data_IF_371757749773
#
_entry.id   IF_371757749773
#
_cell.length_a   1.000
_cell.length_b   1.000
_cell.length_c   1.000
_cell.angle_alpha   90.00
_cell.angle_beta   90.00
_cell.angle_gamma   90.00
#
_symmetry.space_group_name_H-M   'P 1'
#
loop_
_entity.id
_entity.type
_entity.pdbx_description
1 polymer ?
#
# COMPACT_ATOMS: atom_id res chain seq x y z
N UNK A 1 -4.70 -21.35 4.64
CA UNK A 1 -3.93 -20.30 4.05
C UNK A 1 -5.34 -19.84 3.43
N UNK A 2 -5.13 -18.25 3.22
CA UNK A 2 -6.15 -17.05 2.87
C UNK A 2 -6.36 -17.46 1.56
N UNK A 3 -7.26 -18.40 0.83
CA UNK A 3 -7.46 -18.53 -0.42
C UNK A 3 -8.24 -17.19 -1.47
N UNK A 4 -7.98 -16.83 -2.18
CA UNK A 4 -8.65 -16.07 -3.28
C UNK A 4 -10.10 -16.21 -3.18
N UNK A 5 -10.88 -17.46 -2.95
CA UNK A 5 -11.77 -17.09 -1.78
C UNK A 5 -12.44 -16.71 -1.22
N UNK A 6 -11.82 -16.82 -0.01
CA UNK A 6 -12.39 -15.91 0.82
C UNK A 6 -12.46 -14.35 0.73
N UNK A 7 -11.69 -13.60 -0.44
CA UNK A 7 -11.61 -12.25 -1.00
C UNK A 7 -13.00 -12.50 -2.62
N UNK A 8 -14.25 -11.52 -2.03
CA UNK A 8 -15.38 -11.29 -3.13
C UNK A 8 -14.83 -10.52 -4.17
N UNK A 9 -15.45 -11.05 -5.43
CA UNK A 9 -15.59 -10.01 -6.39
C UNK A 9 -16.08 -8.75 -6.03
N UNK A 10 -15.60 -7.80 -6.92
CA UNK A 10 -16.21 -6.35 -6.29
C UNK A 10 -16.44 -6.00 -8.24
N UNK A 11 -17.86 -5.15 -8.02
CA UNK A 11 -18.44 -4.82 -9.98
C UNK A 11 -18.10 -3.39 -9.35
N UNK A 12 -16.95 -3.19 -10.13
CA UNK A 12 -17.15 -1.81 -10.56
C UNK A 12 -17.83 -0.66 -11.43
N UNK A 13 -18.22 -1.83 -12.48
CA UNK A 13 -18.74 -1.51 -13.86
C UNK A 13 -20.52 -0.48 -13.11
N UNK A 14 -20.44 0.59 -13.97
CA UNK A 14 -21.53 0.98 -14.07
C UNK A 14 -22.23 0.58 -14.95
N UNK A 15 -23.50 0.03 -14.97
CA UNK A 15 -24.92 0.33 -16.08
C UNK A 15 -25.09 1.31 -16.47
N UNK A 16 -24.83 1.94 -17.89
CA UNK A 16 -24.95 2.95 -18.70
C UNK A 16 -24.56 4.13 -18.78
N UNK A 17 -23.15 3.76 -18.30
CA UNK A 17 -21.89 4.75 -18.75
C UNK A 17 -20.71 3.77 -19.36
N UNK A 18 -20.66 5.05 -19.93
CA UNK A 18 -19.38 4.74 -21.66
C UNK A 18 -18.26 5.55 -21.88
N UNK A 19 -18.32 6.31 -20.24
CA UNK A 19 -17.17 7.38 -20.12
C UNK A 19 -15.89 6.57 -19.77
N UNK A 20 -14.63 6.49 -20.45
CA UNK A 20 -13.76 5.84 -20.02
C UNK A 20 -12.42 6.98 -19.18
N UNK A 21 -11.43 6.22 -18.88
CA UNK A 21 -10.55 7.62 -17.53
C UNK A 21 -9.07 6.96 -17.79
N UNK A 22 -8.24 8.15 -17.78
CA UNK A 22 -6.88 7.97 -17.82
C UNK A 22 -6.90 7.47 -16.26
N UNK A 23 -6.50 6.66 -15.72
CA UNK A 23 -6.76 6.03 -14.01
C UNK A 23 -5.05 6.85 -13.38
N UNK A 24 -4.04 7.07 -14.31
CA UNK A 24 -2.99 7.71 -13.93
C UNK A 24 -3.27 9.35 -13.95
N UNK A 25 -3.74 10.03 -14.31
CA UNK A 25 -4.05 10.98 -14.23
C UNK A 25 -4.86 11.89 -13.21
N UNK A 26 -4.70 12.44 -11.92
CA UNK A 26 -5.15 13.09 -10.81
C UNK A 26 -6.77 13.48 -10.77
N UNK A 27 -6.89 14.28 -12.36
CA UNK A 27 -7.76 14.56 -12.52
C UNK A 27 -8.83 13.85 -12.42
N UNK A 28 -8.60 13.05 -13.82
CA UNK A 28 -9.43 12.16 -14.59
C UNK A 28 -9.71 10.54 -13.09
N UNK A 29 -9.02 9.97 -12.35
CA UNK A 29 -9.22 9.77 -10.98
C UNK A 29 -9.94 10.18 -9.99
N UNK A 30 -10.23 11.68 -10.02
CA UNK A 30 -11.22 12.59 -9.14
C UNK A 30 -12.44 11.83 -9.27
N UNK A 31 -12.75 12.43 -11.07
CA UNK A 31 -14.15 12.52 -11.59
C UNK A 31 -14.63 10.77 -11.47
N UNK A 32 -13.60 9.57 -11.67
CA UNK A 32 -13.86 8.09 -11.95
C UNK A 32 -14.47 8.09 -10.28
N UNK A 33 -14.03 8.45 -9.39
CA UNK A 33 -14.06 8.30 -8.41
C UNK A 33 -15.86 8.90 -7.57
N UNK A 34 -15.63 10.42 -8.17
CA UNK A 34 -17.24 10.83 -7.98
C UNK A 34 -18.31 10.02 -8.53
N UNK A 35 -17.77 9.75 -9.97
CA UNK A 35 -19.04 8.97 -10.49
C UNK A 35 -19.10 7.44 -10.03
N UNK A 36 -18.44 6.58 -9.84
CA UNK A 36 -18.48 5.49 -9.42
C UNK A 36 -18.73 5.15 -7.61
N UNK A 37 -18.45 6.59 -6.69
CA UNK A 37 -18.88 6.34 -5.44
C UNK A 37 -18.81 7.53 -4.78
N UNK A 38 -19.46 8.15 -5.21
CA UNK A 38 -20.18 9.79 -4.80
C UNK A 38 -21.05 9.75 -3.70
N UNK A 39 -22.04 8.63 -3.90
CA UNK A 39 -22.63 8.57 -2.58
C UNK A 39 -22.31 7.74 -0.90
N UNK A 40 -21.20 6.93 -1.32
CA UNK A 40 -20.07 6.84 -0.35
C UNK A 40 -18.90 7.48 -0.04
N UNK A 41 -18.70 8.36 -0.67
CA UNK A 41 -17.58 9.24 -0.73
C UNK A 41 -18.41 10.24 0.48
N UNK A 42 -19.72 11.03 0.12
CA UNK A 42 -20.54 11.82 0.77
C UNK A 42 -20.62 11.47 2.05
N UNK A 43 -21.01 9.79 2.43
CA UNK A 43 -21.14 9.15 3.88
C UNK A 43 -20.04 8.99 4.47
N UNK A 44 -18.44 9.39 4.16
CA UNK A 44 -17.51 8.86 4.42
C UNK A 44 -16.98 10.08 5.20
N UNK A 45 -17.41 11.54 4.32
CA UNK A 45 -17.51 12.70 4.07
C UNK A 45 -17.69 13.32 5.41
N UNK A 46 -19.36 13.08 5.39
CA UNK A 46 -20.53 13.25 6.26
C UNK A 46 -19.71 12.93 8.03
N UNK A 47 -19.70 11.19 7.89
CA UNK A 47 -18.99 10.89 8.70
C UNK A 47 -17.84 11.24 9.69
N UNK A 48 -16.26 11.89 8.80
CA UNK A 48 -15.48 12.71 9.08
C UNK A 48 -15.36 13.91 9.57
N UNK A 49 -16.78 14.44 9.57
CA UNK A 49 -16.67 16.30 9.95
C UNK A 49 -15.94 16.26 11.34
N UNK A 50 -17.19 15.28 12.08
CA UNK A 50 -17.12 15.22 13.49
C UNK A 50 -16.62 13.87 14.65
N UNK A 51 -16.03 12.98 13.77
CA UNK A 51 -15.89 11.77 14.08
C UNK A 51 -14.35 11.19 13.21
N UNK A 52 -13.46 10.16 13.55
CA UNK A 52 -12.67 9.51 13.22
C UNK A 52 -13.02 8.01 13.49
N UNK A 53 -11.78 7.20 12.44
CA UNK A 53 -11.70 5.88 12.55
C UNK A 53 -10.21 5.17 12.26
N UNK A 54 -10.11 4.00 12.46
CA UNK A 54 -8.82 3.34 12.38
C UNK A 54 -8.67 2.48 11.90
N UNK A 55 -8.12 2.38 10.74
CA UNK A 55 -7.93 1.00 9.60
C UNK A 55 -6.53 0.82 9.75
N UNK A 56 -6.89 -0.40 9.47
CA UNK A 56 -5.33 -1.54 9.71
C UNK A 56 -5.19 -2.00 8.33
N UNK A 57 -4.15 -1.91 7.81
CA UNK A 57 -3.91 -2.30 6.55
C UNK A 57 -2.83 -3.39 6.53
N UNK A 58 -3.20 -4.26 6.11
CA UNK A 58 -2.52 -5.89 5.94
C UNK A 58 -2.77 -6.57 4.26
N UNK A 59 -1.48 -7.45 4.73
CA UNK A 59 -1.19 -7.63 3.01
C UNK A 59 0.08 -7.73 2.98
N UNK A 60 0.58 -8.62 1.84
CA UNK A 60 1.47 -9.15 1.19
C UNK A 60 2.60 -8.09 1.54
N UNK A 61 3.97 -7.70 2.11
CA UNK A 61 5.02 -7.38 1.05
C UNK A 61 4.84 -6.70 -0.14
N UNK A 62 4.71 -5.87 -0.63
CA UNK A 62 4.92 -5.28 -2.02
C UNK A 62 3.02 -5.53 -2.68
N UNK A 63 2.24 -5.42 -1.90
CA UNK A 63 0.38 -5.54 -1.74
C UNK A 63 0.14 -4.32 -2.37
N UNK A 64 0.71 -2.78 -2.44
CA UNK A 64 0.69 -2.10 -2.81
C UNK A 64 -0.38 -1.10 -1.20
N UNK A 65 -0.27 -1.31 -0.04
CA UNK A 65 -0.97 -0.56 1.27
C UNK A 65 -1.05 0.37 1.22
N UNK A 66 0.15 1.12 1.24
CA UNK A 66 0.72 2.24 1.14
C UNK A 66 -0.06 3.34 -0.26
N UNK A 67 -0.20 2.92 -1.65
CA UNK A 67 -0.96 2.94 -2.39
C UNK A 67 -2.72 3.36 -2.21
N UNK A 68 -3.34 2.51 -2.09
CA UNK A 68 -4.33 2.44 -1.48
C UNK A 68 -5.18 3.10 -0.69
N UNK A 69 -4.46 3.46 0.32
CA UNK A 69 -4.77 4.59 1.61
C UNK A 69 -4.16 5.55 1.17
N UNK A 70 -3.52 6.05 -0.15
CA UNK A 70 -3.30 7.56 -0.31
C UNK A 70 -4.78 7.73 -1.25
N UNK A 71 -4.62 6.89 -2.25
CA UNK A 71 -5.72 7.30 -3.16
C UNK A 71 -6.81 7.08 -2.46
N UNK A 72 -7.48 6.58 -1.64
CA UNK A 72 -8.59 6.83 -0.66
C UNK A 72 -8.43 8.21 0.04
N UNK A 73 -7.49 8.81 0.59
CA UNK A 73 -7.23 9.76 0.93
C UNK A 73 -7.69 11.20 -0.24
N UNK A 74 -7.44 10.52 -1.19
CA UNK A 74 -7.20 11.46 -2.69
C UNK A 74 -8.88 11.88 -3.19
N UNK A 75 -9.35 10.64 -2.87
CA UNK A 75 -10.82 10.51 -3.62
C UNK A 75 -11.57 11.17 -2.29
N UNK A 76 -11.22 10.89 -0.85
CA UNK A 76 -12.13 11.68 -0.02
C UNK A 76 -11.96 13.12 -0.09
N UNK A 77 -11.00 13.90 -0.19
CA UNK A 77 -10.48 14.73 -0.33
C UNK A 77 -9.90 15.48 0.76
N UNK A 78 -9.01 16.35 0.78
CA UNK A 78 -8.23 17.26 1.46
C UNK A 78 -8.72 18.24 2.43
N UNK A 79 -9.92 18.22 2.74
CA UNK A 79 -10.33 19.17 3.89
C UNK A 79 -10.87 18.29 5.45
N UNK A 80 -10.42 16.98 5.32
CA UNK A 80 -10.35 16.26 6.78
C UNK A 80 -9.14 15.89 6.45
N UNK A 81 -9.09 15.46 7.98
CA UNK A 81 -7.59 15.37 8.59
C UNK A 81 -7.53 13.81 8.67
N UNK A 82 -6.81 13.15 7.36
CA UNK A 82 -6.48 11.65 7.30
C UNK A 82 -4.50 11.68 7.51
N UNK A 83 -4.12 10.22 8.13
CA UNK A 83 -2.93 10.52 7.79
C UNK A 83 -3.02 8.94 7.73
N UNK A 84 -2.05 8.77 6.70
CA UNK A 84 -1.21 6.85 6.17
C UNK A 84 -0.27 7.27 7.55
N UNK A 85 0.11 6.58 8.26
CA UNK A 85 1.12 5.70 9.52
C UNK A 85 1.54 4.97 9.18
N UNK A 86 3.49 4.41 8.54
CA UNK A 86 3.66 3.41 8.26
C UNK A 86 4.88 3.30 9.30
N UNK A 87 4.62 1.87 10.10
CA UNK A 87 5.71 1.76 11.12
C UNK A 87 7.21 2.15 10.90
N UNK A 88 7.23 1.80 9.37
CA UNK A 88 8.56 1.65 8.70
C UNK A 88 9.01 2.98 8.80
N UNK A 89 7.96 3.81 8.46
CA UNK A 89 8.79 5.36 8.51
C UNK A 89 9.24 6.26 10.04
N UNK A 90 8.03 5.82 10.86
CA UNK A 90 7.97 5.97 12.25
C UNK A 90 9.41 5.42 12.99
N UNK A 91 10.25 4.18 12.56
CA UNK A 91 11.21 3.75 12.49
C UNK A 91 12.30 4.48 12.46
N UNK A 92 12.38 4.82 10.70
CA UNK A 92 13.06 5.89 10.17
C UNK A 92 13.55 7.50 10.66
N UNK A 93 11.89 7.59 11.07
CA UNK A 93 12.18 9.03 11.95
C UNK A 93 12.78 9.10 13.45
N UNK A 94 12.34 8.00 13.57
CA UNK A 94 13.01 7.50 15.22
C UNK A 94 14.32 7.47 15.63
N UNK A 95 15.04 6.47 14.62
CA UNK A 95 16.33 6.44 14.49
C UNK A 95 17.39 8.04 13.95
N UNK A 96 16.55 8.33 13.19
CA UNK A 96 17.02 10.02 13.20
C UNK A 96 17.28 10.43 13.69
N UNK A 97 16.17 10.96 14.49
CA UNK A 97 15.66 11.52 15.67
C UNK A 97 17.10 11.54 16.66
N UNK A 98 17.18 10.13 17.10
CA UNK A 98 18.15 9.55 18.28
C UNK A 98 19.40 9.66 17.61
N UNK A 99 19.57 9.68 16.40
CA UNK A 99 21.14 9.91 15.93
C UNK A 99 21.87 11.09 15.65
N UNK A 100 20.71 12.25 15.53
CA UNK A 100 21.41 13.28 15.47
C UNK A 100 21.02 14.48 16.35
N UNK A 101 19.57 13.69 17.97
CA UNK A 101 19.78 14.18 18.49
C UNK A 101 19.07 15.49 18.46
N UNK A 102 19.35 16.78 19.55
CA UNK A 102 18.43 17.85 19.24
C UNK A 102 17.29 17.78 20.09
N UNK A 103 16.24 18.74 20.24
CA UNK A 103 14.82 19.12 20.18
C UNK A 103 14.31 17.72 20.12
N UNK A 104 13.71 17.39 18.81
CA UNK A 104 12.83 15.96 18.89
C UNK A 104 13.97 14.35 19.23
N UNK A 105 14.71 14.59 19.31
CA UNK A 105 15.77 13.75 19.79
C UNK A 105 15.43 13.29 21.27
N UNK A 106 15.72 14.72 22.06
CA UNK A 106 15.40 15.00 23.69
C UNK A 106 13.88 14.66 23.77
N UNK A 107 12.73 15.19 22.86
CA UNK A 107 11.31 14.90 23.27
C UNK A 107 10.82 13.36 23.52
N UNK A 108 11.20 12.76 22.64
CA UNK A 108 11.41 11.12 21.70
C UNK A 108 11.44 10.80 23.29
N UNK A 109 13.22 10.69 23.59
CA UNK A 109 13.25 9.90 24.91
C UNK A 109 13.02 10.05 26.00
N UNK A 110 12.43 11.25 26.14
CA UNK A 110 11.04 11.67 26.88
C UNK A 110 10.27 10.89 27.23
N UNK A 111 9.85 11.29 25.75
CA UNK A 111 7.88 10.39 25.77
C UNK A 111 8.69 8.98 25.95
N UNK A 112 9.73 7.88 25.60
CA UNK A 112 9.77 6.89 25.78
C UNK A 112 9.83 6.69 27.13
N UNK A 113 10.92 7.21 27.95
CA UNK A 113 10.86 7.42 29.08
C UNK A 113 9.68 7.09 30.19
N UNK A 114 8.77 7.83 29.69
CA UNK A 114 7.42 7.94 30.33
C UNK A 114 6.97 6.54 30.29
N UNK A 115 6.98 6.42 28.82
CA UNK A 115 5.48 5.05 28.14
C UNK A 115 5.87 4.07 27.80
N UNK A 116 7.19 3.87 27.55
CA UNK A 116 7.73 2.50 27.13
C UNK A 116 7.58 1.35 28.52
N UNK A 117 7.05 0.26 28.01
CA UNK A 117 6.66 -0.65 28.86
C UNK A 117 6.96 -2.27 28.35
N UNK A 118 8.49 -2.26 28.19
CA UNK A 118 8.80 -3.75 28.06
C UNK A 118 9.69 -4.24 28.45
N UNK A 119 10.08 -5.53 28.67
CA UNK A 119 11.18 -6.34 28.93
C UNK A 119 12.55 -5.96 28.93
N UNK A 120 12.95 -5.54 27.62
CA UNK A 120 13.84 -5.04 27.39
C UNK A 120 14.59 -3.46 28.59
N UNK A 121 15.90 -3.16 28.75
CA UNK A 121 16.18 -1.69 29.31
C UNK A 121 16.04 -0.78 28.26
N UNK A 122 15.42 0.37 28.39
CA UNK A 122 14.67 1.25 27.33
C UNK A 122 16.11 1.71 26.29
N UNK A 123 17.38 1.23 27.38
CA UNK A 123 18.50 2.01 26.28
C UNK A 123 19.23 1.03 25.39
N UNK A 124 18.87 -0.60 25.53
CA UNK A 124 19.25 -1.99 24.69
C UNK A 124 17.85 -1.50 23.80
N UNK A 125 16.60 -1.49 23.99
CA UNK A 125 15.88 -1.55 22.93
C UNK A 125 16.03 0.29 22.40
N UNK A 126 16.42 1.13 22.29
CA UNK A 126 17.00 2.15 21.86
C UNK A 126 18.27 1.38 20.39
N UNK A 127 19.18 0.75 21.33
CA UNK A 127 20.70 0.46 21.04
C UNK A 127 20.36 -1.01 19.49
N UNK A 128 19.33 -1.61 19.91
CA UNK A 128 18.05 -2.35 18.93
C UNK A 128 17.46 -1.49 17.55
N UNK A 129 17.08 -0.52 18.09
CA UNK A 129 16.43 0.24 16.99
C UNK A 129 17.50 1.18 15.78
N UNK A 130 18.62 1.44 16.60
CA UNK A 130 19.97 1.79 16.23
C UNK A 130 20.67 1.36 15.21
N UNK A 131 21.10 -0.43 15.45
CA UNK A 131 22.08 -1.34 14.83
C UNK A 131 21.96 -1.78 13.73
N UNK A 132 20.38 -1.13 12.99
CA UNK A 132 20.19 -1.50 11.38
C UNK A 132 19.77 -2.81 11.30
N UNK A 133 20.41 -3.47 12.33
CA UNK A 133 20.59 -5.47 11.85
C UNK A 133 19.17 -5.99 11.68
N UNK A 134 19.16 -6.61 10.71
CA UNK A 134 18.26 -7.28 10.36
C UNK A 134 17.51 -8.52 11.03
N UNK A 135 18.97 -8.98 12.23
CA UNK A 135 18.92 -10.31 13.10
C UNK A 135 18.28 -9.43 14.39
N UNK A 136 18.30 -8.42 14.71
CA UNK A 136 17.79 -8.04 15.78
C UNK A 136 16.73 -7.30 15.98
N UNK A 137 15.30 -7.80 16.17
CA UNK A 137 13.94 -7.33 15.62
C UNK A 137 13.78 -6.43 16.89
N UNK A 138 13.35 -4.90 16.50
CA UNK A 138 13.08 -4.25 17.63
C UNK A 138 12.23 -4.47 18.45
N UNK A 139 11.64 -4.84 19.73
CA UNK A 139 10.92 -5.67 20.75
C UNK A 139 9.51 -4.56 19.94
N UNK A 140 8.44 -5.25 20.39
CA UNK A 140 7.05 -4.80 19.86
C UNK A 140 6.53 -3.76 20.81
N UNK A 141 6.70 -3.96 21.91
CA UNK A 141 6.54 -3.07 22.84
C UNK A 141 7.18 -1.60 22.83
N UNK A 142 8.15 -1.32 22.21
CA UNK A 142 9.15 -0.16 21.57
C UNK A 142 8.21 -0.01 20.76
N UNK A 143 8.50 -0.64 19.40
CA UNK A 143 7.18 -0.55 17.99
C UNK A 143 5.51 0.31 18.46
N UNK A 144 5.30 -0.12 19.36
CA UNK A 144 3.85 0.15 19.71
C UNK A 144 4.13 1.43 20.77
N UNK A 145 5.21 2.00 21.52
CA UNK A 145 5.99 3.70 21.88
C UNK A 145 5.90 4.05 20.88
N UNK A 146 6.48 3.91 20.05
CA UNK A 146 6.86 4.40 18.42
C UNK A 146 5.59 4.88 17.79
N UNK A 147 4.69 3.86 17.70
CA UNK A 147 3.34 4.27 16.99
C UNK A 147 3.04 5.10 18.10
N UNK A 148 2.58 4.93 19.39
CA UNK A 148 1.73 6.14 20.26
C UNK A 148 2.43 7.02 20.51
N UNK A 149 3.64 7.77 19.97
CA UNK A 149 4.30 9.44 19.76
C UNK A 149 3.81 9.52 18.51
N UNK A 150 3.59 9.17 17.83
CA UNK A 150 3.54 9.33 16.22
C UNK A 150 2.08 9.69 16.38
N UNK A 151 1.07 8.78 16.73
CA UNK A 151 -0.41 8.85 17.27
C UNK A 151 -0.72 10.50 17.97
N UNK A 152 0.60 10.63 18.93
CA UNK A 152 0.44 11.80 19.88
C UNK A 152 0.09 13.10 19.06
N UNK A 153 0.99 13.19 18.07
CA UNK A 153 1.10 14.28 16.93
C UNK A 153 0.39 14.37 15.68
N UNK A 154 -0.70 13.23 15.57
CA UNK A 154 -1.69 13.47 14.55
C UNK A 154 -2.85 13.25 15.13
N UNK A 155 -2.87 14.00 16.27
CA UNK A 155 -3.95 14.28 17.29
C UNK A 155 -5.42 14.41 16.31
N UNK A 156 -7.03 13.97 16.42
CA UNK A 156 -7.70 13.93 16.09
C UNK A 156 -8.11 13.67 14.35
N UNK A 157 -7.06 12.58 13.82
CA UNK A 157 -7.06 12.25 12.86
C UNK A 157 -7.53 10.93 12.05
N UNK A 158 -8.49 10.46 11.25
CA UNK A 158 -8.42 9.50 10.72
C UNK A 158 -7.26 8.90 10.34
N UNK A 159 -6.93 7.06 10.87
CA UNK A 159 -5.69 6.68 10.73
C UNK A 159 -5.92 5.28 9.47
N UNK A 160 -4.71 5.37 8.51
CA UNK A 160 -4.77 4.27 7.99
C UNK A 160 -3.25 4.05 8.61
N UNK A 161 -3.13 2.83 9.47
CA UNK A 161 -2.04 2.03 10.43
C UNK A 161 -1.41 1.45 8.98
N UNK A 162 -0.02 1.26 8.23
CA UNK A 162 0.65 0.45 7.80
C UNK A 162 1.93 -0.37 8.33
N UNK A 163 1.73 -1.69 8.42
CA UNK A 163 2.71 -2.64 9.23
C UNK A 163 3.01 -2.89 10.32
N UNK A 164 1.59 -2.76 10.75
CA UNK A 164 0.90 -3.31 12.10
C UNK A 164 -0.06 -3.46 12.25
N UNK A 165 -0.27 -4.88 12.97
CA UNK A 165 0.63 -5.85 12.92
C UNK A 165 1.34 -6.63 11.91
N UNK A 166 2.88 -7.00 12.09
CA UNK A 166 3.76 -7.58 11.16
C UNK A 166 4.48 -9.00 11.80
N UNK A 167 3.88 -9.74 12.95
CA UNK A 167 3.89 -10.59 13.73
C UNK A 167 2.53 -10.95 14.35
N UNK A 168 2.72 -12.34 15.01
CA UNK A 168 2.13 -12.97 15.61
C UNK A 168 1.97 -12.54 17.09
N UNK A 169 2.92 -12.33 17.64
CA UNK A 169 3.19 -11.58 19.01
C UNK A 169 2.01 -10.30 19.09
N UNK A 170 2.19 -9.59 17.98
CA UNK A 170 1.57 -7.86 17.62
C UNK A 170 0.10 -8.57 17.63
N UNK A 171 0.02 -9.75 17.07
CA UNK A 171 -1.83 -9.68 16.63
C UNK A 171 -2.61 -9.16 18.07
N UNK A 172 -2.06 -9.83 19.10
CA UNK A 172 -2.72 -9.81 20.71
C UNK A 172 -3.18 -7.96 21.11
N UNK A 173 -1.53 -7.42 20.88
CA UNK A 173 -1.98 -5.60 20.76
C UNK A 173 -2.51 -4.97 20.37
N UNK A 174 -2.70 -5.73 18.56
CA UNK A 174 -3.43 -4.63 17.17
C UNK A 174 -5.44 -4.86 18.04
N UNK A 175 -5.30 -5.92 18.98
CA UNK A 175 -7.02 -6.37 19.06
C UNK A 175 -7.18 -5.29 20.27
N UNK A 176 -5.99 -4.40 21.15
CA UNK A 176 -6.07 -3.85 22.12
C UNK A 176 -5.91 -2.22 21.59
N UNK A 177 -5.41 -2.30 20.69
CA UNK A 177 -4.76 -1.11 20.31
C UNK A 177 -5.94 0.32 20.12
N UNK A 178 -6.88 -0.21 19.97
CA UNK A 178 -7.99 1.21 20.22
C UNK A 178 -7.62 1.66 21.41
N UNK A 179 -7.19 0.72 22.83
CA UNK A 179 -6.97 1.63 23.94
C UNK A 179 -5.61 2.79 23.97
N UNK A 180 -4.50 2.20 22.97
CA UNK A 180 -3.65 2.92 23.31
C UNK A 180 -3.22 4.39 22.47
N UNK A 181 -4.73 4.59 21.58
CA UNK A 181 -5.47 5.83 21.07
C UNK A 181 -5.70 6.63 21.92
N UNK A 182 -5.56 6.59 23.35
CA UNK A 182 -6.22 7.51 24.15
C UNK A 182 -7.39 7.23 24.21
N UNK A 183 -8.23 6.28 24.88
CA UNK A 183 -9.71 5.82 24.76
C UNK A 183 -10.45 6.89 23.93
N UNK A 184 -9.84 7.23 22.93
CA UNK A 184 -11.22 7.38 21.25
C UNK A 184 -11.85 6.64 21.16
N UNK A 185 -13.96 6.97 21.18
CA UNK A 185 -14.50 5.65 20.76
C UNK A 185 -14.47 5.45 19.50
N UNK A 186 -13.31 5.68 18.84
CA UNK A 186 -13.28 5.45 17.13
C UNK A 186 -13.71 4.07 16.98
N UNK A 187 -14.61 3.75 15.76
CA UNK A 187 -14.24 2.40 15.61
C UNK A 187 -13.51 2.35 14.51
N UNK A 188 -12.75 0.92 14.63
CA UNK A 188 -11.70 -0.09 14.20
C UNK A 188 -12.00 -1.03 13.35
N UNK A 189 -11.21 -1.38 12.61
CA UNK A 189 -11.34 -2.43 11.22
C UNK A 189 -10.22 -2.71 10.88
N UNK A 190 -10.07 -3.79 9.98
CA UNK A 190 -8.99 -4.78 8.95
C UNK A 190 -9.12 -4.62 7.93
N UNK A 191 -8.30 -3.87 7.21
CA UNK A 191 -8.19 -3.63 5.52
C UNK A 191 -7.42 -4.78 5.33
N UNK A 192 -7.90 -5.91 4.93
CA UNK A 192 -6.94 -7.03 3.81
C UNK A 192 -6.84 -6.72 2.76
N UNK A 193 -5.76 -6.97 2.28
CA UNK A 193 -5.45 -6.74 0.42
C UNK A 193 -4.97 -7.97 0.07
N UNK A 194 -5.71 -8.61 -0.97
CA UNK A 194 -5.24 -9.87 -1.51
C UNK A 194 -4.55 -9.52 -2.89
N UNK A 195 -3.13 -9.63 -2.90
CA UNK A 195 -2.53 -9.38 -4.41
C UNK A 195 -2.02 -11.03 -4.45
N UNK A 196 -1.95 -11.86 -5.96
CA UNK A 196 -1.15 -13.09 -6.32
C UNK A 196 0.33 -12.70 -6.17
N UNK A 197 0.90 -13.16 -5.72
CA UNK A 197 2.37 -13.74 -5.62
C UNK A 197 2.80 -13.43 -7.20
N UNK A 198 2.47 -13.85 -8.48
CA UNK A 198 2.82 -13.65 -9.65
C UNK A 198 3.01 -12.40 -10.29
N UNK A 199 1.83 -11.36 -9.19
CA UNK A 199 1.89 -10.25 -9.69
C UNK A 199 2.75 -9.26 -9.02
N UNK A 200 2.80 -9.98 -7.67
CA UNK A 200 4.28 -9.21 -6.90
C UNK A 200 5.51 -9.38 -7.78
N UNK A 201 5.99 -10.37 -7.84
CA UNK A 201 6.98 -10.89 -8.55
C UNK A 201 7.59 -9.98 -9.73
N UNK A 202 6.41 -10.19 -10.79
CA UNK A 202 5.99 -9.36 -11.69
C UNK A 202 6.02 -7.75 -11.55
N UNK A 203 5.91 -7.43 -10.42
CA UNK A 203 6.27 -6.05 -10.37
C UNK A 203 7.67 -5.66 -9.44
N UNK A 204 8.71 -6.55 -9.12
CA UNK A 204 9.51 -6.95 -8.81
C UNK A 204 10.57 -7.30 -9.72
N UNK A 205 10.68 -7.79 -10.59
CA UNK A 205 11.75 -8.70 -11.44
C UNK A 205 11.60 -7.59 -12.51
N UNK A 206 11.19 -6.72 -12.87
CA UNK A 206 10.87 -5.51 -13.99
C UNK A 206 10.93 -3.80 -13.45
N UNK A 207 11.40 -4.23 -12.06
CA UNK A 207 11.24 -2.34 -11.57
C UNK A 207 12.79 -1.93 -11.84
N UNK A 208 12.56 -0.72 -12.11
CA UNK A 208 13.24 0.40 -12.03
C UNK A 208 13.26 1.87 -11.54
N UNK A 209 14.29 1.96 -10.77
CA UNK A 209 14.52 3.55 -9.92
C UNK A 209 15.14 4.18 -10.44
N UNK A 210 14.32 5.79 -10.35
CA UNK A 210 15.45 6.96 -10.95
C UNK A 210 16.22 6.83 -9.84
N UNK A 211 17.83 7.26 -9.99
CA UNK A 211 18.87 7.52 -9.15
C UNK A 211 18.84 8.35 -8.51
N UNK A 212 18.06 9.80 -9.39
CA UNK A 212 18.24 11.10 -8.42
C UNK A 212 16.52 11.26 -7.15
N UNK A 213 15.61 10.91 -7.53
CA UNK A 213 14.17 11.19 -7.10
C UNK A 213 13.59 9.85 -6.20
N UNK A 214 14.51 8.61 -6.36
CA UNK A 214 13.82 7.22 -5.84
C UNK A 214 12.46 7.06 -6.64
N UNK A 215 12.15 7.49 -7.38
CA UNK A 215 11.16 7.18 -8.01
C UNK A 215 10.64 6.19 -8.37
N UNK A 216 10.11 5.08 -8.30
CA UNK A 216 9.94 3.77 -9.15
C UNK A 216 8.78 3.51 -9.97
N UNK A 217 9.61 3.03 -11.39
CA UNK A 217 8.49 2.48 -12.04
C UNK A 217 8.74 0.99 -13.04
N UNK A 218 8.55 0.14 -14.00
CA UNK A 218 8.43 -0.68 -14.48
C UNK A 218 8.76 -0.48 -15.44
N UNK A 219 9.32 -1.31 -16.10
CA UNK A 219 9.55 -1.33 -17.71
C UNK A 219 8.31 -2.01 -18.33
N UNK A 220 7.56 -3.28 -18.08
CA UNK A 220 6.71 -3.97 -18.70
C UNK A 220 5.51 -3.74 -18.10
N UNK A 221 5.14 -2.89 -16.78
CA UNK A 221 3.83 -2.27 -16.07
C UNK A 221 3.46 -0.93 -16.32
N UNK A 222 4.28 0.07 -16.07
CA UNK A 222 4.35 1.28 -15.49
C UNK A 222 5.94 1.97 -16.05
N UNK A 223 5.43 2.05 -17.47
CA UNK A 223 6.59 2.53 -18.36
C UNK A 223 6.53 4.41 -18.13
N UNK A 224 7.92 4.76 -18.66
CA UNK A 224 8.07 6.00 -18.63
C UNK A 224 7.62 6.56 -20.06
N UNK A 225 7.05 7.55 -20.40
CA UNK A 225 6.75 8.09 -22.04
C UNK A 225 7.97 7.81 -22.60
N UNK A 226 9.53 7.76 -22.16
CA UNK A 226 10.82 8.08 -22.93
C UNK A 226 11.37 7.12 -22.23
N UNK A 227 11.43 5.85 -23.37
CA UNK A 227 11.68 4.82 -23.22
C UNK A 227 13.34 4.52 -24.21
N UNK A 228 14.46 4.29 -23.76
CA UNK A 228 15.64 3.82 -24.21
C UNK A 228 15.90 2.28 -24.53
N UNK A 229 16.69 2.44 -25.41
CA UNK A 229 17.25 1.00 -25.54
C UNK A 229 18.90 1.00 -25.97
N UNK A 230 19.48 -0.23 -25.08
CA UNK A 230 20.97 0.38 -25.12
C UNK A 230 21.75 -0.29 -26.03
N UNK A 231 22.06 -0.51 -26.95
CA UNK A 231 22.47 -1.82 -28.17
C UNK A 231 23.60 -2.56 -28.13
N UNK A 232 24.65 -1.84 -26.47
CA UNK A 232 25.29 -3.08 -26.15
C UNK A 232 25.02 -4.36 -25.61
N UNK A 233 23.87 -3.87 -24.76
CA UNK A 233 23.40 -4.54 -23.74
C UNK A 233 22.27 -5.17 -24.47
N UNK A 234 21.67 -4.79 -25.02
CA UNK A 234 20.33 -5.23 -25.97
C UNK A 234 19.11 -4.96 -24.75
N UNK A 235 19.10 -3.96 -24.46
CA UNK A 235 18.13 -3.94 -23.13
C UNK A 235 17.45 -2.64 -23.16
N UNK A 236 16.32 -2.71 -22.84
CA UNK A 236 15.49 -1.65 -23.12
C UNK A 236 15.54 -0.83 -21.17
N UNK A 237 15.83 0.52 -20.96
CA UNK A 237 15.97 1.26 -19.72
C UNK A 237 14.93 2.36 -20.20
N UNK A 238 14.22 3.08 -19.17
CA UNK A 238 13.45 4.14 -18.57
C UNK A 238 14.14 5.46 -18.50
N UNK A 239 13.89 6.28 -19.59
CA UNK A 239 14.24 7.65 -17.94
C UNK A 239 12.96 8.48 -17.51
N UNK A 240 13.58 9.19 -16.30
CA UNK A 240 12.76 9.27 -15.44
C UNK A 240 11.87 10.53 -15.86
N UNK A 241 10.64 10.81 -15.80
CA UNK A 241 9.98 11.85 -16.09
C UNK A 241 9.41 12.96 -15.38
N UNK A 242 9.96 12.91 -13.96
CA UNK A 242 10.27 14.09 -12.92
C UNK A 242 11.19 15.28 -13.63
N UNK A 243 10.47 16.31 -14.21
CA UNK A 243 11.12 17.38 -14.90
C UNK A 243 12.78 17.62 -14.13
N UNK A 244 12.36 17.82 -12.50
CA UNK A 244 13.66 17.89 -12.13
C UNK A 244 14.92 16.87 -12.41
N UNK A 245 14.23 15.74 -12.48
CA UNK A 245 15.79 14.47 -12.70
C UNK A 245 16.60 14.91 -14.30
N UNK A 246 15.31 15.76 -15.05
CA UNK A 246 15.99 16.18 -16.25
C UNK A 246 16.73 14.97 -17.14
N UNK A 247 15.33 14.02 -17.35
CA UNK A 247 15.47 12.36 -18.16
C UNK A 247 16.28 11.58 -17.59
N UNK A 248 17.07 11.55 -16.60
CA UNK A 248 18.05 10.70 -16.09
C UNK A 248 17.54 9.08 -16.06
N UNK A 249 18.64 8.68 -16.68
CA UNK A 249 18.53 6.93 -16.74
C UNK A 249 18.21 5.85 -15.39
N UNK A 250 16.96 5.54 -15.72
CA UNK A 250 16.50 4.57 -14.19
C UNK A 250 17.30 3.32 -14.30
N UNK A 251 17.30 2.82 -13.13
CA UNK A 251 18.53 1.71 -12.73
C UNK A 251 17.67 0.54 -12.17
N UNK A 252 17.85 -0.78 -12.63
CA UNK A 252 17.24 -1.94 -11.61
C UNK A 252 17.26 -1.56 -10.20
N UNK A 253 16.58 -1.92 -9.36
CA UNK A 253 16.92 -1.89 -7.83
C UNK A 253 17.33 -2.86 -6.99
N UNK A 254 18.32 -2.65 -6.66
CA UNK A 254 19.04 -3.95 -5.90
C UNK A 254 18.21 -4.92 -5.57
N UNK A 255 18.39 -6.32 -5.53
CA UNK A 255 17.99 -7.23 -4.51
C UNK A 255 16.49 -7.80 -5.05
N UNK A 256 16.02 -7.00 -6.48
CA UNK A 256 14.87 -7.45 -7.20
C UNK A 256 15.17 -8.64 -8.43
N UNK A 257 16.12 -8.77 -8.74
CA UNK A 257 16.82 -10.01 -9.39
C UNK A 257 16.15 -11.57 -8.47
N UNK A 258 16.50 -11.54 -7.72
CA UNK A 258 15.40 -12.79 -6.99
C UNK A 258 13.48 -12.99 -7.09
N UNK A 259 12.98 -11.76 -7.46
CA UNK A 259 11.89 -11.46 -7.46
C UNK A 259 10.77 -11.41 -5.53
N UNK A 260 10.38 -12.48 -5.76
CA UNK A 260 9.14 -12.93 -4.30
C UNK A 260 10.31 -13.62 -3.88
N UNK A 261 11.55 -14.21 -3.81
CA UNK A 261 12.42 -15.20 -3.20
C UNK A 261 13.08 -14.54 -2.44
N UNK A 262 13.44 -13.29 -2.71
CA UNK A 262 13.77 -12.23 -1.59
C UNK A 262 13.49 -11.73 -0.55
N UNK A 263 12.03 -11.86 -0.39
CA UNK A 263 11.12 -11.29 0.31
C UNK A 263 10.21 -12.62 0.89
N UNK A 264 10.36 -13.91 0.26
CA UNK A 264 9.59 -15.01 0.80
C UNK A 264 9.30 -14.99 2.05
N UNK A 265 10.65 -15.23 2.98
CA UNK A 265 10.36 -15.31 4.37
C UNK A 265 9.23 -14.42 5.11
N UNK A 266 9.45 -13.11 5.00
CA UNK A 266 8.33 -11.71 5.36
C UNK A 266 6.79 -12.26 4.86
N UNK A 267 6.55 -12.27 3.79
CA UNK A 267 5.34 -13.13 2.75
C UNK A 267 4.54 -14.12 3.39
N UNK A 268 5.07 -15.16 4.23
CA UNK A 268 4.57 -16.32 4.64
C UNK A 268 4.31 -15.38 6.06
N UNK A 269 5.07 -15.10 6.45
CA UNK A 269 4.65 -14.36 7.88
C UNK A 269 3.37 -13.27 7.65
N UNK A 270 4.08 -12.56 6.87
CA UNK A 270 2.51 -11.72 6.16
C UNK A 270 1.08 -12.51 6.52
N UNK A 271 1.03 -13.25 5.54
CA UNK A 271 0.13 -14.78 5.25
C UNK A 271 -0.78 -15.25 6.73
N UNK A 272 0.95 -15.67 7.39
CA UNK A 272 0.27 -16.04 8.97
C UNK A 272 -1.06 -15.11 9.67
N UNK A 273 -0.13 -14.39 9.77
CA UNK A 273 -0.74 -12.75 10.36
C UNK A 273 -1.87 -12.48 10.23
N UNK A 274 -2.15 -12.53 8.70
CA UNK A 274 -3.19 -11.92 7.96
C UNK A 274 -4.95 -13.34 8.53
N UNK A 275 -4.01 -14.79 8.51
CA UNK A 275 -4.74 -16.22 8.71
C UNK A 275 -5.35 -15.76 10.04
N UNK A 276 -4.90 -15.44 11.28
CA UNK A 276 -4.73 -15.19 12.60
C UNK A 276 -5.59 -13.88 12.58
N UNK A 277 -6.04 -12.74 12.04
CA UNK A 277 -6.68 -12.05 12.04
C UNK A 277 -7.93 -12.04 11.46
N UNK A 278 -7.94 -12.46 9.88
CA UNK A 278 -9.06 -12.92 9.66
C UNK A 278 -10.13 -13.38 10.38
N UNK A 279 -9.81 -14.80 11.13
CA UNK A 279 -10.48 -15.54 12.04
C UNK A 279 -10.97 -14.74 13.51
N UNK A 280 -10.87 -13.06 13.84
CA UNK A 280 -11.13 -12.52 15.07
C UNK A 280 -13.06 -12.24 14.20
N UNK A 281 -13.51 -12.28 15.64
CA UNK A 281 -14.67 -11.56 15.77
C UNK A 281 -15.42 -10.72 16.03
N UNK A 282 -16.11 -9.76 16.24
CA UNK A 282 -16.70 -8.74 16.22
C UNK A 282 -16.06 -7.48 15.85
N UNK A 283 -14.87 -7.78 14.82
CA UNK A 283 -14.61 -6.62 14.19
C UNK A 283 -14.28 -6.69 12.71
N UNK A 284 -15.04 -5.57 12.12
CA UNK A 284 -15.64 -5.31 10.95
C UNK A 284 -14.30 -5.36 9.83
N UNK A 285 -14.16 -6.11 8.73
CA UNK A 285 -12.93 -6.31 8.02
C UNK A 285 -13.21 -5.69 6.58
N UNK A 286 -12.27 -5.17 6.09
CA UNK A 286 -12.46 -4.70 4.53
C UNK A 286 -11.60 -5.66 3.63
N UNK A 287 -11.92 -6.11 2.62
CA UNK A 287 -11.29 -7.33 1.62
C UNK A 287 -11.45 -7.00 0.29
N UNK A 288 -10.46 -6.18 0.30
CA UNK A 288 -9.68 -5.69 -0.83
C UNK A 288 -9.38 -6.69 -1.94
N UNK A 289 -9.65 -7.46 -3.52
CA UNK A 289 -9.26 -8.15 -4.20
C UNK A 289 -8.43 -7.46 -5.42
N UNK A 290 -7.23 -7.19 -5.75
CA UNK A 290 -6.94 -7.03 -6.84
C UNK A 290 -6.11 -7.47 -8.13
N UNK A 291 -7.09 -8.95 -8.34
CA UNK A 291 -7.02 -9.39 -9.51
C UNK A 291 -8.60 -9.80 -9.66
N UNK A 292 -9.02 -9.91 -10.69
CA UNK A 292 -10.40 -10.32 -11.19
C UNK A 292 -9.86 -11.53 -12.49
N UNK A 293 -10.50 -12.86 -12.25
CA UNK A 293 -10.55 -13.80 -13.21
C UNK A 293 -10.91 -13.17 -14.82
N UNK A 294 -10.31 -13.41 -15.66
CA UNK A 294 -10.80 -13.04 -16.92
C UNK A 294 -12.04 -13.95 -17.47
N UNK A 295 -12.49 -15.01 -17.18
CA UNK A 295 -14.24 -14.91 -16.97
C UNK A 295 -14.85 -14.37 -17.17
N UNK A 296 -14.79 -13.20 -15.54
CA UNK A 296 -15.80 -12.93 -14.64
C UNK A 296 -15.18 -11.62 -15.23
N UNK A 297 -13.92 -10.79 -15.53
CA UNK A 297 -13.76 -9.27 -16.17
C UNK A 297 -14.57 -8.51 -16.94
N UNK A 298 -15.43 -8.88 -17.60
CA UNK A 298 -16.38 -8.33 -18.85
C UNK A 298 -17.66 -8.04 -17.57
N UNK A 299 -18.19 -8.57 -16.70
CA UNK A 299 -18.90 -8.39 -16.28
C UNK A 299 -18.92 -7.60 -15.02
N UNK A 300 -17.63 -7.35 -14.65
CA UNK A 300 -17.66 -7.09 -13.25
C UNK A 300 -16.31 -5.30 -13.28
N UNK A 301 -15.58 -5.54 -14.24
CA UNK A 301 -14.63 -4.28 -14.57
C UNK A 301 -15.07 -3.68 -15.99
N UNK A 302 -14.17 -2.53 -16.28
CA UNK A 302 -14.43 -1.91 -17.27
C UNK A 302 -12.82 -1.67 -17.70
N UNK A 303 -12.76 -2.26 -19.02
CA UNK A 303 -11.53 -2.40 -19.66
C UNK A 303 -10.32 -1.47 -19.35
N UNK A 304 -10.60 -0.22 -19.03
CA UNK A 304 -9.83 0.97 -18.65
C UNK A 304 -8.87 0.43 -16.97
N UNK A 305 -9.76 -0.08 -16.27
CA UNK A 305 -9.33 -0.49 -15.24
C UNK A 305 -8.21 -1.75 -15.08
N UNK A 306 -7.88 -2.26 -15.74
CA UNK A 306 -7.36 -3.59 -15.89
C UNK A 306 -5.86 -2.91 -16.30
N UNK A 307 -4.79 -3.99 -15.47
CA UNK A 307 -3.45 -3.17 -15.75
C UNK A 307 -2.79 -3.41 -16.80
N UNK A 308 -2.64 -2.99 -17.72
CA UNK A 308 -2.17 -3.13 -19.34
C UNK A 308 -0.60 -3.87 -18.85
N UNK A 309 0.21 -4.38 -19.97
CA UNK A 309 1.50 -4.85 -20.05
C UNK A 309 2.22 -4.18 -21.33
N UNK A 310 3.52 -3.53 -20.86
CA UNK A 310 4.12 -2.79 -22.02
C UNK A 310 5.06 -3.81 -22.71
N UNK A 311 5.31 -4.02 -23.86
CA UNK A 311 6.18 -4.48 -24.97
C UNK A 311 7.16 -3.29 -25.83
N UNK A 312 8.13 -3.46 -25.67
CA UNK A 312 8.99 -2.59 -26.07
C UNK A 312 9.89 -3.32 -27.23
N UNK A 313 9.91 -2.70 -28.56
CA UNK A 313 10.59 -3.35 -29.85
C UNK A 313 11.46 -2.01 -30.29
N UNK A 314 12.71 -2.58 -30.54
CA UNK A 314 13.83 -1.43 -31.21
C UNK A 314 13.79 -1.55 -33.13
N UNK A 315 13.06 -0.63 -33.38
CA UNK A 315 13.15 -0.52 -34.84
C UNK A 315 14.54 0.20 -35.38
N UNK A 316 15.38 -0.97 -35.60
CA UNK A 316 16.73 -0.63 -36.50
C UNK A 316 16.72 0.28 -37.49
N UNK A 317 15.55 0.59 -38.38
CA UNK A 317 15.67 1.57 -39.13
C UNK A 317 15.49 2.97 -38.86
N UNK A 318 14.54 3.35 -37.83
CA UNK A 318 14.64 4.25 -37.58
C UNK A 318 15.44 4.80 -36.35
N UNK A 319 16.02 3.91 -35.62
CA UNK A 319 16.73 3.88 -34.37
C UNK A 319 15.73 4.33 -32.95
N UNK A 320 14.86 3.63 -33.22
CA UNK A 320 13.37 4.18 -31.93
C UNK A 320 13.13 3.12 -31.62
N UNK A 321 12.44 3.45 -30.25
CA UNK A 321 11.57 2.57 -29.40
C UNK A 321 10.58 2.60 -29.64
N UNK A 322 9.51 1.51 -30.28
CA UNK A 322 8.16 1.66 -30.32
C UNK A 322 7.78 0.22 -29.56
N UNK A 323 6.72 1.00 -28.79
CA UNK A 323 5.82 0.68 -27.46
C UNK A 323 4.37 0.22 -27.93
N UNK A 324 4.25 -1.10 -27.24
CA UNK A 324 2.59 -1.55 -27.73
C UNK A 324 2.14 -1.92 -26.36
N UNK A 325 0.87 -1.28 -25.84
CA UNK A 325 -0.19 -2.35 -24.68
C UNK A 325 -0.78 -3.45 -25.24
N UNK A 326 -0.59 -4.46 -24.41
CA UNK A 326 -1.08 -5.44 -24.65
C UNK A 326 -2.30 -6.39 -23.19
N UNK A 327 -2.95 -7.11 -23.14
CA UNK A 327 -3.66 -7.90 -22.16
C UNK A 327 -3.13 -8.12 -21.02
N UNK A 328 -2.58 -8.09 -19.84
CA UNK A 328 -1.77 -8.74 -19.10
C UNK A 328 -2.61 -9.85 -18.23
N UNK A 329 -2.70 -10.99 -18.98
CA UNK A 329 -2.84 -12.20 -18.12
C UNK A 329 -1.72 -12.86 -16.84
N UNK A 330 -2.35 -12.98 -15.11
CA UNK A 330 -1.07 -13.83 -15.06
C UNK A 330 -2.24 -15.13 -14.63
N UNK A 331 -1.24 -15.88 -13.96
CA UNK A 331 -2.04 -16.88 -12.83
C UNK A 331 -2.35 -16.80 -11.23
N UNK A 332 -3.25 -16.33 -10.75
CA UNK A 332 -3.46 -15.94 -9.54
C UNK A 332 -3.29 -17.20 -8.70
N UNK A 333 -3.08 -17.30 -7.03
CA UNK A 333 -2.90 -18.01 -6.21
C UNK A 333 -3.37 -19.56 -6.12
N UNK A 334 -4.61 -19.42 -6.55
CA UNK A 334 -5.52 -20.30 -7.30
C UNK A 334 -4.95 -21.18 -8.35
N UNK A 335 -4.30 -20.47 -9.35
CA UNK A 335 -3.62 -21.46 -10.36
C UNK A 335 -4.91 -20.75 -11.78
N UNK A 336 -5.79 -19.66 -11.04
CA UNK A 336 -7.15 -19.37 -11.97
C UNK A 336 -6.35 -18.33 -13.02
N UNK A 337 -6.38 -17.97 -14.97
CA UNK A 337 -6.18 -17.17 -15.38
C UNK A 337 -6.79 -16.10 -14.89
N UNK A 338 -6.25 -14.84 -14.36
CA UNK A 338 -6.76 -13.20 -14.24
C UNK A 338 -6.04 -12.45 -14.33
N UNK A 339 -6.54 -10.85 -14.63
CA UNK A 339 -6.32 -9.84 -14.77
C UNK A 339 -6.14 -9.02 -13.45
N UNK A 340 -4.57 -8.24 -13.56
CA UNK A 340 -4.62 -7.23 -12.04
C UNK A 340 -5.07 -6.08 -12.42
N UNK A 341 -5.56 -5.94 -11.92
CA UNK A 341 -6.55 -4.31 -11.46
C UNK A 341 -5.71 -3.15 -11.36
N UNK A 342 -5.67 -2.13 -12.19
CA UNK A 342 -5.00 -1.22 -11.67
C UNK A 342 -5.07 -0.33 -10.30
N UNK A 343 -4.51 0.29 -9.23
CA UNK A 343 -4.65 0.81 -7.94
C UNK A 343 -6.18 1.46 -7.79
N UNK A 344 -7.34 2.41 -8.61
CA UNK A 344 -7.78 3.10 -8.25
C UNK A 344 -9.27 2.12 -8.36
N UNK A 345 -9.35 1.29 -8.99
CA UNK A 345 -10.67 0.28 -8.59
C UNK A 345 -10.87 -0.65 -7.80
N UNK A 346 -9.20 -1.17 -7.03
CA UNK A 346 -9.05 -1.72 -5.82
C UNK A 346 -9.59 -0.44 -4.40
N UNK A 347 -8.82 0.68 -5.04
CA UNK A 347 -9.38 1.52 -3.78
C UNK A 347 -10.73 1.96 -3.27
N UNK A 348 -11.45 1.99 -4.87
CA UNK A 348 -13.24 1.97 -5.35
C UNK A 348 -13.94 0.68 -4.12
N UNK A 349 -13.32 -0.55 -4.16
CA UNK A 349 -13.84 -1.31 -3.34
C UNK A 349 -13.64 -1.22 -2.29
N UNK A 350 -12.69 -0.62 -2.06
CA UNK A 350 -12.19 -0.51 -0.48
C UNK A 350 -13.00 0.97 0.44
N UNK A 351 -13.23 2.00 -0.70
CA UNK A 351 -14.15 3.11 -0.35
C UNK A 351 -15.40 2.50 0.16
N UNK A 352 -15.91 1.84 -0.86
CA UNK A 352 -17.57 1.19 -0.74
C UNK A 352 -17.52 0.95 0.74
N UNK A 353 -16.77 -0.35 0.71
CA UNK A 353 -16.82 -1.62 1.92
C UNK A 353 -16.59 -0.21 3.19
N UNK A 354 -15.68 0.34 3.45
CA UNK A 354 -15.96 1.14 4.60
C UNK A 354 -16.73 2.34 4.62
N UNK A 355 -17.28 3.24 3.76
CA UNK A 355 -18.62 4.13 3.94
C UNK A 355 -20.01 2.52 4.12
N UNK A 356 -19.81 1.17 3.79
CA UNK A 356 -20.79 0.81 4.38
C UNK A 356 -20.53 0.63 6.23
N UNK A 357 -19.51 0.36 6.56
CA UNK A 357 -18.80 0.17 7.80
C UNK A 357 -19.53 1.43 8.43
N UNK A 358 -19.04 2.50 8.65
CA UNK A 358 -19.61 3.79 9.32
C UNK A 358 -20.45 4.17 8.99
N UNK A 359 -21.48 3.61 7.72
CA UNK A 359 -22.75 3.92 8.46
C UNK A 359 -23.62 3.23 9.00
N UNK A 360 -23.16 2.22 9.48
CA UNK A 360 -23.34 1.25 11.01
C UNK A 360 -23.70 2.37 12.21
N UNK A 361 -22.27 2.63 12.12
CA UNK A 361 -22.31 3.38 13.33
C UNK A 361 -22.40 4.82 13.64
N UNK A 362 -23.51 4.83 12.63
CA UNK A 362 -24.74 6.30 12.81
C UNK A 362 -25.11 6.27 14.11
#
# INVERSE_FOLDING_TARGET
MSTHKDFPLFKTKTEGVSKTFDLNDPAQRRDYFDLKAGKELEIIRNYLKNRTFVAYLLGKKGAGKGTYSKLFMEAVGGSVKMAHVSVGDIVRTATKAIEEGGESGAELKSFMEKYYRGFLPLEEAIAALASRSTKTLVPTEFILTLIKWELHEVEKKTVFLDGFPRDLDQVAYSIFFRDLIGYREDPDFFVFINLPESVIDARMKSRVVCPKCQTPRNISLMPTKDVGYDEQSKEFFLRCDNPECKGARMVAKEGDDQGVEAIRERMDKDEKVMAKIMALQGVDKVLVRNTIPVSEAKKYVDDYEITPSYVHEFNEDKKTVETREEPWVIKDDDGTESYSLLPPPVALSMIKQIASILEKQK
#
